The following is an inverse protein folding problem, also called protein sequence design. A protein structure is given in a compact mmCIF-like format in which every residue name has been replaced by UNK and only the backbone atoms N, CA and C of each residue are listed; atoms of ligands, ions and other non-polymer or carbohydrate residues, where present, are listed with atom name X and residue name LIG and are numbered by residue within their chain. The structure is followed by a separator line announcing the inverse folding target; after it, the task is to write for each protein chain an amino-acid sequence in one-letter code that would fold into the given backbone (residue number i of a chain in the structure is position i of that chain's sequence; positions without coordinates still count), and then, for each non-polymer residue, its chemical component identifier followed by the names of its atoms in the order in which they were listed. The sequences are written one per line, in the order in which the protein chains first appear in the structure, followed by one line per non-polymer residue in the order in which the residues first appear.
data_IF_348093533438
#
_entry.id   IF_348093533438
#
_cell.length_a   1.000
_cell.length_b   1.000
_cell.length_c   1.000
_cell.angle_alpha   90.00
_cell.angle_beta   90.00
_cell.angle_gamma   90.00
#
_symmetry.space_group_name_H-M   'P 1'
#
loop_
_entity.id
_entity.type
_entity.pdbx_description
1 polymer ?
#
# COMPACT_ATOMS: atom_id res chain seq x y z
N UNK A 1 4.23 -5.84 -3.63
CA UNK A 1 3.29 -6.51 -2.83
C UNK A 1 2.18 -6.45 -3.66
N UNK A 2 0.70 -7.90 -4.36
CA UNK A 2 -0.16 -8.10 -4.71
C UNK A 2 -0.97 -8.48 -3.74
N UNK A 3 -2.00 -7.42 -4.16
CA UNK A 3 -3.76 -8.31 -3.49
C UNK A 3 -4.45 -8.36 -4.27
N UNK A 4 -5.64 -9.30 -4.50
CA UNK A 4 -7.39 -9.79 -4.72
C UNK A 4 -7.90 -8.42 -4.35
N UNK A 5 -8.25 -8.20 -5.80
CA UNK A 5 -9.30 -6.63 -5.82
C UNK A 5 -10.68 -6.65 -6.35
N UNK A 6 -12.06 -6.32 -6.33
CA UNK A 6 -13.06 -6.23 -7.23
C UNK A 6 -13.07 -4.56 -7.82
N UNK A 7 -12.84 -4.28 -8.91
CA UNK A 7 -13.52 -3.25 -9.17
C UNK A 7 -15.08 -2.83 -8.79
N UNK A 8 -15.17 -1.26 -8.62
CA UNK A 8 -16.16 -1.00 -8.55
C UNK A 8 -16.52 -0.20 -8.95
N UNK A 9 -16.04 0.83 -10.31
CA UNK A 9 -16.39 1.94 -11.13
C UNK A 9 -15.31 1.75 -12.26
N UNK A 10 -15.28 2.69 -13.08
CA UNK A 10 -14.47 3.34 -14.01
C UNK A 10 -14.05 4.66 -13.45
N UNK A 11 -13.20 5.63 -13.31
CA UNK A 11 -12.83 7.36 -13.04
C UNK A 11 -12.60 7.65 -14.42
N UNK A 12 -11.77 6.81 -15.55
CA UNK A 12 -11.44 7.56 -16.49
C UNK A 12 -10.83 6.27 -17.29
N UNK A 13 -10.51 6.47 -18.54
CA UNK A 13 -9.84 5.89 -19.72
C UNK A 13 -8.69 4.68 -18.79
N UNK A 14 -8.36 5.22 -18.40
CA UNK A 14 -7.05 3.88 -18.21
C UNK A 14 -6.83 4.14 -16.52
N UNK A 15 -8.29 4.54 -15.63
CA UNK A 15 -8.28 4.14 -14.17
C UNK A 15 -9.66 3.81 -13.80
N UNK A 16 -9.52 2.64 -12.75
CA UNK A 16 -10.87 2.44 -12.29
C UNK A 16 -10.82 2.29 -10.80
N UNK A 17 -11.56 2.68 -10.09
CA UNK A 17 -11.81 2.43 -8.44
C UNK A 17 -12.26 1.10 -8.06
N UNK A 18 -10.98 0.60 -7.48
CA UNK A 18 -11.00 -1.20 -6.97
C UNK A 18 -11.16 -1.16 -5.62
N UNK A 19 -11.92 -2.08 -4.61
CA UNK A 19 -12.01 -2.04 -3.40
C UNK A 19 -11.46 -3.31 -3.23
N UNK A 20 -9.94 -3.43 -2.72
CA UNK A 20 -9.00 -4.57 -2.38
C UNK A 20 -9.67 -4.59 -0.53
N UNK A 21 -9.61 -6.15 -0.73
CA UNK A 21 -10.27 -6.63 1.05
C UNK A 21 -8.77 -6.96 1.24
N UNK A 22 -8.38 -5.91 2.23
CA UNK A 22 -7.26 -6.25 3.47
C UNK A 22 -7.33 -7.45 4.04
N UNK A 23 -6.18 -8.46 3.77
CA UNK A 23 -5.65 -9.46 4.48
C UNK A 23 -5.04 -9.22 5.28
N UNK A 24 -5.54 -8.73 6.46
CA UNK A 24 -4.65 -8.14 7.58
C UNK A 24 -3.92 -10.11 8.29
N UNK A 25 -3.18 -9.89 8.74
CA UNK A 25 -2.40 -11.11 9.65
C UNK A 25 -3.29 -11.17 10.50
N UNK A 26 -4.24 -10.66 11.30
CA UNK A 26 -5.12 -11.13 12.06
C UNK A 26 -6.39 -12.13 11.54
N UNK A 27 -6.18 -13.48 11.20
CA UNK A 27 -7.11 -13.86 10.50
C UNK A 27 -8.10 -14.09 11.18
N UNK A 28 -9.07 -13.26 10.82
CA UNK A 28 -10.78 -13.31 10.89
C UNK A 28 -11.62 -14.49 12.14
N UNK A 29 -10.93 -13.52 13.21
CA UNK A 29 -11.71 -13.55 14.53
C UNK A 29 -11.60 -12.04 15.69
N UNK A 30 -12.13 -11.06 14.65
CA UNK A 30 -12.47 -9.63 15.73
C UNK A 30 -13.92 -10.12 16.58
N UNK A 31 -14.10 -11.56 17.02
CA UNK A 31 -14.90 -11.35 18.35
C UNK A 31 -15.04 -11.08 19.24
N UNK A 32 -14.13 -10.33 19.52
CA UNK A 32 -13.79 -9.45 21.12
C UNK A 32 -12.95 -8.22 21.76
N UNK A 33 -13.50 -7.76 20.14
CA UNK A 33 -12.42 -6.36 20.13
C UNK A 33 -13.70 -5.36 19.72
N UNK A 34 -13.90 -4.49 20.63
CA UNK A 34 -14.60 -3.28 20.84
C UNK A 34 -13.93 -2.29 19.99
N UNK A 35 -13.48 -2.51 19.10
CA UNK A 35 -12.51 -1.33 18.58
C UNK A 35 -12.04 -1.94 17.02
N UNK A 36 -12.55 -2.82 16.42
CA UNK A 36 -12.40 -3.17 14.88
C UNK A 36 -13.27 -2.00 14.07
N UNK A 37 -13.37 -1.22 13.79
CA UNK A 37 -14.03 -0.11 12.96
C UNK A 37 -12.84 0.31 12.05
N UNK A 38 -12.26 -1.00 11.57
CA UNK A 38 -11.40 -1.08 10.38
C UNK A 38 -12.75 -2.15 9.63
N UNK A 39 -12.86 -0.80 8.63
CA UNK A 39 -13.50 -1.21 7.29
C UNK A 39 -13.05 -1.95 6.36
N UNK A 40 -12.74 -3.35 6.55
CA UNK A 40 -12.06 -3.69 5.84
C UNK A 40 -12.06 -4.04 3.78
N UNK A 41 -12.50 -2.92 3.76
CA UNK A 41 -12.59 -2.19 2.54
C UNK A 41 -12.45 -1.51 2.18
N UNK A 42 -10.87 -1.48 1.62
CA UNK A 42 -10.05 -0.12 1.09
C UNK A 42 -10.64 0.14 0.15
N UNK A 43 -10.85 1.49 -0.84
CA UNK A 43 -10.55 1.75 -1.88
C UNK A 43 -9.66 1.77 -2.15
N UNK A 44 -8.85 2.15 -3.43
CA UNK A 44 -7.63 2.64 -3.95
C UNK A 44 -8.44 2.56 -5.44
N UNK A 45 -7.78 3.84 -5.88
CA UNK A 45 -7.41 3.86 -7.53
C UNK A 45 -6.49 2.98 -8.19
N UNK A 46 -6.60 2.14 -9.55
CA UNK A 46 -5.81 1.81 -9.98
C UNK A 46 -5.84 1.43 -11.48
N UNK A 47 -4.62 1.54 -12.39
CA UNK A 47 -4.67 1.42 -13.47
C UNK A 47 -5.13 0.65 -14.46
N UNK A 48 -6.41 0.41 -15.15
CA UNK A 48 -6.62 -0.43 -15.71
C UNK A 48 -6.63 -0.74 -17.47
N UNK A 49 -4.88 -1.24 -17.29
CA UNK A 49 -4.57 -1.56 -18.36
C UNK A 49 -5.02 -2.43 -19.49
N UNK A 50 -6.50 -3.75 -18.45
CA UNK A 50 -6.63 -4.81 -19.11
C UNK A 50 -8.29 -4.62 -19.64
N UNK A 51 -8.73 -3.22 -19.48
CA UNK A 51 -9.91 -2.89 -19.70
C UNK A 51 -10.86 -3.30 -18.68
N UNK A 52 -10.81 -4.03 -17.81
CA UNK A 52 -11.22 -4.40 -16.90
C UNK A 52 -12.76 -3.83 -16.34
N UNK A 53 -13.67 -4.78 -15.88
CA UNK A 53 -15.61 -4.19 -15.85
C UNK A 53 -15.65 -4.02 -14.56
N UNK A 54 -16.43 -2.81 -13.47
CA UNK A 54 -17.00 -3.00 -12.50
C UNK A 54 -17.78 -4.47 -12.22
N UNK A 55 -17.47 -5.37 -11.32
CA UNK A 55 -17.73 -6.84 -11.21
C UNK A 55 -16.51 -7.96 -11.19
N UNK A 56 -15.58 -7.29 -11.88
CA UNK A 56 -14.52 -8.36 -12.29
C UNK A 56 -13.71 -7.96 -11.06
N UNK A 57 -13.32 -9.68 -10.63
CA UNK A 57 -12.06 -9.71 -9.90
C UNK A 57 -10.31 -9.72 -10.09
N UNK A 58 -9.84 -8.55 -9.92
CA UNK A 58 -8.78 -8.63 -10.44
C UNK A 58 -7.65 -8.57 -9.15
N UNK A 59 -6.00 -8.83 -10.19
CA UNK A 59 -5.28 -9.08 -8.84
C UNK A 59 -4.36 -7.34 -9.29
N UNK A 60 -3.88 -6.42 -8.00
CA UNK A 60 -3.48 -5.28 -8.08
C UNK A 60 -2.09 -5.31 -7.64
N UNK A 61 -0.99 -4.81 -8.40
CA UNK A 61 0.22 -4.70 -7.87
C UNK A 61 0.24 -3.40 -6.99
N UNK A 62 0.34 -3.08 -5.93
CA UNK A 62 0.70 -2.15 -5.18
C UNK A 62 2.33 -1.51 -5.22
N UNK A 63 2.74 -0.77 -5.80
CA UNK A 63 4.06 -0.23 -5.92
C UNK A 63 4.97 0.84 -4.93
N UNK A 64 4.50 0.37 -3.53
CA UNK A 64 5.08 0.75 -2.32
C UNK A 64 6.64 1.14 -2.59
N UNK A 65 7.16 1.95 -3.72
CA UNK A 65 8.45 2.23 -4.35
C UNK A 65 8.85 3.77 -3.61
N UNK A 66 8.11 4.52 -3.12
CA UNK A 66 8.44 5.79 -2.72
C UNK A 66 8.73 5.99 -1.31
N UNK A 67 7.62 5.56 -0.70
CA UNK A 67 7.66 5.16 0.59
C UNK A 67 9.47 4.98 1.30
N UNK A 68 9.73 3.48 0.31
CA UNK A 68 10.85 3.10 0.72
C UNK A 68 11.77 4.02 0.95
N UNK A 69 11.80 4.85 -0.49
CA UNK A 69 13.38 5.14 -0.33
C UNK A 69 13.34 6.67 0.40
N UNK A 70 12.03 7.42 1.10
CA UNK A 70 12.08 8.34 2.23
C UNK A 70 12.63 7.45 3.53
N UNK A 71 12.22 6.47 3.88
CA UNK A 71 12.38 5.61 4.83
C UNK A 71 14.18 6.07 4.92
N UNK A 72 14.59 5.24 3.53
CA UNK A 72 16.09 5.26 3.37
C UNK A 72 16.88 6.11 3.84
N UNK A 73 16.10 7.48 3.15
CA UNK A 73 17.11 8.73 3.59
C UNK A 73 16.98 8.81 5.20
N UNK A 74 16.21 8.63 5.85
CA UNK A 74 15.90 9.51 7.09
C UNK A 74 16.60 8.19 8.09
N UNK A 75 16.97 7.00 7.45
CA UNK A 75 17.55 6.56 8.55
C UNK A 75 19.20 6.19 8.18
N UNK A 76 19.76 6.27 6.55
CA UNK A 76 20.85 6.08 6.46
C UNK A 76 21.39 7.66 6.62
N UNK A 77 21.20 8.61 6.34
CA UNK A 77 21.61 10.03 6.08
C UNK A 77 22.15 10.69 7.65
N UNK A 78 21.49 10.41 8.66
CA UNK A 78 22.01 10.48 9.96
C UNK A 78 23.31 9.88 10.95
N UNK A 79 23.02 8.26 9.87
CA UNK A 79 24.51 7.44 10.09
C UNK A 79 25.63 7.75 9.29
N UNK A 80 25.60 8.05 7.90
CA UNK A 80 26.58 8.84 7.44
C UNK A 80 27.16 10.00 7.75
N UNK A 81 25.95 10.83 8.50
CA UNK A 81 26.39 12.21 8.86
C UNK A 81 27.38 11.93 10.41
N UNK A 82 27.28 11.05 11.00
CA UNK A 82 27.63 10.65 12.12
C UNK A 82 28.98 10.10 11.71
N UNK A 83 29.51 9.27 10.86
CA UNK A 83 30.58 8.77 10.49
C UNK A 83 31.74 9.61 9.96
N UNK A 84 30.84 10.52 9.48
CA UNK A 84 32.10 12.12 8.37
C UNK A 84 32.46 12.89 9.52
N UNK A 85 31.50 13.14 10.75
CA UNK A 85 31.37 14.15 11.67
C UNK A 85 32.74 13.03 12.84
N UNK A 86 32.14 11.79 12.89
CA UNK A 86 33.73 11.19 13.59
C UNK A 86 34.78 11.53 12.68
N UNK A 87 35.28 10.95 11.59
CA UNK A 87 36.49 11.25 10.67
C UNK A 87 36.67 12.47 10.94
N UNK A 88 36.08 13.48 10.52
CA UNK A 88 36.59 14.66 10.97
C UNK A 88 37.15 15.44 11.89
N UNK A 89 36.61 14.96 13.26
CA UNK A 89 37.18 15.10 14.80
C UNK A 89 38.12 14.45 14.89
N UNK A 90 38.83 13.31 14.32
CA UNK A 90 40.03 12.42 14.61
C UNK A 90 40.91 12.66 13.50
#
# INVERSE_FOLDING_TARGET
MTQDAIVTRIINNDMAEVVATRTTACGSNCGNCESCIFDDKVKAEARNLINAQPGDRVVIASKSSRVFSAAMLVYVMPLILFLVGYVIAY
#
